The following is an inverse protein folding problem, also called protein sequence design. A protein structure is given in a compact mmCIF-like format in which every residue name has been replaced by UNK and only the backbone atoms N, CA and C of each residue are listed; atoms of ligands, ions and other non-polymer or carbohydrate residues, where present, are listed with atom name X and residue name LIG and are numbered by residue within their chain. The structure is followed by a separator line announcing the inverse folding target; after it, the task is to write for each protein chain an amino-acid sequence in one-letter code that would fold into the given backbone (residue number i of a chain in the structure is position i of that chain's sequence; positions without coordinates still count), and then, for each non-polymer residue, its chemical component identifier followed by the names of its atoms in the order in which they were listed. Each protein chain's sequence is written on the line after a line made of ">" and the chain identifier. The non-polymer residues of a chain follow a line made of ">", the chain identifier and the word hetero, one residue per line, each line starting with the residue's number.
data_IF_592857354774
#
_entry.id   IF_592857354774
#
_cell.length_a   1.000
_cell.length_b   1.000
_cell.length_c   1.000
_cell.angle_alpha   90.00
_cell.angle_beta   90.00
_cell.angle_gamma   90.00
#
_symmetry.space_group_name_H-M   'P 1'
#
loop_
_entity.id
_entity.type
_entity.pdbx_description
1 polymer ?
#
# COMPACT_ATOMS: atom_id res chain seq x y z
N UNK A 1 11.42 4.09 -2.48
CA UNK A 1 11.22 4.69 -1.31
C UNK A 1 9.62 5.51 -0.82
N UNK A 2 9.38 5.19 0.20
CA UNK A 2 8.33 5.86 0.55
C UNK A 2 8.57 6.53 1.84
N UNK A 3 8.18 8.19 1.25
CA UNK A 3 8.67 8.98 2.76
C UNK A 3 7.08 9.72 3.21
N UNK A 4 7.36 10.43 4.03
CA UNK A 4 5.88 11.68 4.49
C UNK A 4 6.19 12.98 2.99
N UNK A 5 4.56 12.86 2.57
CA UNK A 5 4.28 13.70 1.50
C UNK A 5 4.32 12.97 0.26
N UNK A 6 4.90 11.57 0.22
CA UNK A 6 4.83 10.87 -0.86
C UNK A 6 3.43 10.45 -1.53
N UNK A 7 3.02 10.87 -2.66
CA UNK A 7 1.64 10.11 -3.18
C UNK A 7 1.79 8.75 -3.90
N UNK A 8 0.63 8.65 -3.77
CA UNK A 8 0.77 6.69 -3.53
C UNK A 8 -0.71 6.64 -4.63
N UNK A 9 -1.02 5.95 -5.54
CA UNK A 9 -2.43 5.65 -5.92
C UNK A 9 -2.58 3.86 -4.95
N UNK A 10 -3.46 4.35 -4.95
CA UNK A 10 -4.65 3.03 -4.66
C UNK A 10 -4.96 1.73 -5.43
N UNK A 11 -4.58 0.45 -4.93
CA UNK A 11 -4.53 -0.64 -5.75
C UNK A 11 -5.99 -1.42 -5.46
N UNK A 12 -6.64 -0.85 -4.78
CA UNK A 12 -8.47 -1.51 -4.43
C UNK A 12 -9.15 -0.84 -4.80
N UNK A 13 -10.34 -1.60 -4.40
CA UNK A 13 -11.54 -0.77 -4.67
C UNK A 13 -12.27 0.04 -3.34
N UNK A 14 -11.79 0.04 -2.71
CA UNK A 14 -12.37 0.91 -1.98
C UNK A 14 -12.93 2.72 -1.69
N UNK A 15 -12.74 2.79 -3.15
CA UNK A 15 -13.08 3.92 -3.38
C UNK A 15 -11.80 5.18 -3.64
N UNK A 16 -10.94 4.90 -2.38
CA UNK A 16 -9.61 5.63 -2.67
C UNK A 16 -8.95 5.61 -3.81
N UNK A 17 -8.71 6.46 -4.42
CA UNK A 17 -7.67 6.53 -5.91
C UNK A 17 -6.40 7.05 -5.50
N UNK A 18 -6.11 8.33 -4.85
CA UNK A 18 -4.74 8.40 -4.53
C UNK A 18 -4.55 9.31 -2.87
N UNK A 19 -3.89 9.03 -2.64
CA UNK A 19 -3.43 9.56 -1.18
C UNK A 19 -1.99 9.74 -0.76
N UNK A 20 -1.92 10.12 0.18
CA UNK A 20 -0.82 11.26 0.41
C UNK A 20 0.09 10.49 1.49
N UNK A 21 0.68 10.31 2.29
CA UNK A 21 1.64 9.50 3.03
C UNK A 21 1.76 11.14 3.82
N UNK A 22 1.34 10.66 4.89
CA UNK A 22 1.55 11.60 6.52
C UNK A 22 2.51 11.49 7.83
N UNK A 23 2.29 10.07 7.45
CA UNK A 23 3.34 9.20 8.48
C UNK A 23 3.79 7.95 8.38
N UNK A 24 4.69 7.93 8.30
CA UNK A 24 5.73 6.33 8.85
C UNK A 24 5.52 5.45 9.70
N UNK A 25 4.87 4.56 9.63
CA UNK A 25 4.67 3.47 11.03
C UNK A 25 5.73 2.85 11.31
N UNK A 26 6.52 2.78 12.49
CA UNK A 26 7.19 1.47 12.97
C UNK A 26 7.91 3.06 13.99
N UNK A 27 9.74 3.09 13.92
CA UNK A 27 10.15 3.72 14.61
C UNK A 27 10.26 5.11 15.00
N UNK A 28 10.49 5.97 15.75
CA UNK A 28 10.45 7.52 15.63
C UNK A 28 11.34 7.96 14.35
N UNK A 29 12.66 6.74 14.19
CA UNK A 29 13.63 7.23 13.20
C UNK A 29 13.67 6.68 11.81
N UNK A 30 12.25 6.28 11.74
CA UNK A 30 12.02 5.63 10.69
C UNK A 30 11.51 6.49 9.48
N UNK A 31 12.24 6.84 8.06
CA UNK A 31 11.94 7.83 7.48
C UNK A 31 11.31 7.09 5.88
N UNK A 32 11.60 6.06 5.69
CA UNK A 32 11.34 5.29 4.66
C UNK A 32 10.29 4.06 4.95
N UNK A 33 9.47 4.13 3.65
CA UNK A 33 8.66 2.84 3.84
C UNK A 33 9.05 2.14 2.95
N UNK A 34 8.58 0.53 2.61
CA UNK A 34 9.04 -0.29 2.03
C UNK A 34 7.73 -1.10 1.42
N UNK A 35 7.92 -1.92 0.07
CA UNK A 35 6.72 -2.67 0.39
C UNK A 35 6.53 -3.75 1.74
N UNK A 36 5.31 -3.86 1.86
CA UNK A 36 5.17 -4.33 3.56
C UNK A 36 4.86 -3.86 4.62
N UNK A 37 5.55 -2.22 4.54
CA UNK A 37 4.97 -0.97 5.58
C UNK A 37 3.99 -0.98 5.68
N UNK A 38 3.67 -0.57 6.57
CA UNK A 38 2.40 0.22 7.14
C UNK A 38 2.17 1.70 6.97
N UNK A 39 1.50 2.18 6.41
CA UNK A 39 1.90 3.89 6.62
C UNK A 39 0.57 4.78 6.91
N UNK A 40 0.62 5.87 7.21
CA UNK A 40 -0.92 6.58 7.70
C UNK A 40 -0.69 7.53 6.42
N UNK A 41 -2.12 7.08 6.00
CA UNK A 41 -2.00 8.16 4.50
C UNK A 41 -3.35 9.30 4.80
N UNK A 42 -3.25 10.31 4.34
CA UNK A 42 -4.57 11.30 3.95
C UNK A 42 -5.22 10.74 2.56
N UNK A 43 -6.38 10.74 2.53
CA UNK A 43 -6.99 10.59 0.96
C UNK A 43 -7.00 11.56 0.58
N UNK A 44 -6.84 11.86 -1.04
CA UNK A 44 -6.42 13.25 -1.64
C UNK A 44 -7.62 12.63 -2.99
N UNK A 45 -7.65 11.68 -3.13
CA UNK A 45 -8.96 11.52 -4.33
C UNK A 45 -9.54 10.18 -4.31
N UNK A 46 -11.04 10.75 -4.22
CA UNK A 46 -12.10 9.20 -4.20
C UNK A 46 -13.18 9.48 -5.01
N UNK A 47 -13.51 8.20 -5.50
CA UNK A 47 -14.76 8.43 -5.82
C UNK A 47 -16.47 8.28 -5.18
N UNK A 48 -16.71 9.15 -5.61
CA UNK A 48 -17.91 10.04 -4.93
C UNK A 48 -18.79 8.64 -4.60
N UNK A 49 -19.47 8.96 -3.39
CA UNK A 49 -20.50 7.78 -2.39
C UNK A 49 -19.87 6.70 -2.17
N UNK A 50 -18.13 5.90 -1.99
CA UNK A 50 -17.60 5.17 -1.96
C UNK A 50 -17.08 4.87 0.02
N UNK A 51 -17.05 4.08 0.33
CA UNK A 51 -16.71 3.54 1.73
C UNK A 51 -15.65 4.61 1.82
N UNK A 52 -14.46 4.69 1.25
CA UNK A 52 -13.65 6.08 1.80
C UNK A 52 -14.08 7.26 1.05
N UNK A 53 -13.76 8.29 1.59
CA UNK A 53 -14.05 9.46 1.24
C UNK A 53 -12.87 10.73 1.21
N UNK A 54 -12.93 11.47 0.52
CA UNK A 54 -11.73 12.58 0.72
C UNK A 54 -11.65 12.73 1.91
N UNK A 55 -9.92 13.06 2.57
CA UNK A 55 -9.68 13.98 3.61
C UNK A 55 -9.68 12.98 4.37
N UNK A 56 -10.10 11.42 4.38
CA UNK A 56 -9.89 10.60 5.13
C UNK A 56 -8.43 9.91 5.89
N UNK A 57 -7.94 9.81 7.00
CA UNK A 57 -7.59 9.73 7.76
C UNK A 57 -7.02 7.80 7.64
N UNK A 58 -6.34 7.24 6.74
CA UNK A 58 -6.74 5.78 7.05
C UNK A 58 -5.00 5.16 7.13
N UNK A 59 -4.68 4.13 7.85
CA UNK A 59 -3.83 3.27 7.21
C UNK A 59 -3.87 2.56 5.89
N UNK A 60 -2.39 2.54 5.36
CA UNK A 60 -1.99 1.87 4.34
C UNK A 60 -1.00 0.30 4.30
N UNK A 61 -0.96 -0.63 3.47
CA UNK A 61 0.28 -0.85 3.25
C UNK A 61 0.57 -0.94 1.50
N UNK A 62 2.08 -0.67 1.69
CA UNK A 62 2.56 -0.32 0.63
C UNK A 62 2.93 -1.74 -0.30
N UNK A 63 2.33 -1.94 -1.49
CA UNK A 63 1.86 -3.19 -2.16
C UNK A 63 3.28 -3.06 -3.73
N UNK A 64 3.22 -1.72 -4.00
CA UNK A 64 4.31 -1.63 -5.16
C UNK A 64 5.23 -0.17 -4.60
N UNK A 65 6.10 -0.69 -5.60
CA UNK A 65 7.52 0.33 -5.10
C UNK A 65 8.46 0.51 -6.50
N UNK A 66 8.53 1.97 -7.18
CA UNK A 66 9.27 2.02 -8.30
C UNK A 66 10.58 2.26 -7.63
N UNK A 67 11.31 1.71 -6.69
CA UNK A 67 12.24 1.69 -6.30
C UNK A 67 12.63 0.11 -6.31
N UNK A 68 13.87 0.17 -6.47
CA UNK A 68 14.10 -1.55 -6.46
C UNK A 68 14.05 -2.47 -5.13
N UNK A 69 12.98 -3.17 -4.94
CA UNK A 69 13.44 -4.15 -3.67
C UNK A 69 14.60 -5.04 -3.88
N UNK A 70 15.75 -5.06 -3.12
CA UNK A 70 16.95 -6.21 -3.19
C UNK A 70 15.31 -7.84 -2.19
N UNK A 71 15.72 -8.51 -2.95
CA UNK A 71 15.15 -10.23 -2.60
C UNK A 71 16.45 -10.77 -1.88
N UNK A 72 15.97 -11.84 -1.02
CA UNK A 72 16.82 -12.49 -0.10
C UNK A 72 17.99 -13.30 -0.85
N UNK A 73 17.19 -13.95 -2.27
CA UNK A 73 18.02 -14.86 -3.12
C UNK A 73 19.09 -14.16 -4.26
N UNK A 74 18.77 -12.18 -3.60
CA UNK A 74 19.98 -11.78 -4.79
C UNK A 74 18.98 -11.14 -6.02
N UNK A 75 18.21 -11.14 -6.37
CA UNK A 75 17.28 -10.60 -6.74
C UNK A 75 16.80 -9.32 -6.77
N UNK A 76 16.30 -8.59 -7.46
CA UNK A 76 15.82 -7.22 -7.56
C UNK A 76 14.17 -7.10 -8.24
N UNK A 77 13.09 -6.52 -7.90
CA UNK A 77 12.22 -6.33 -8.45
C UNK A 77 11.61 -5.04 -8.16
N UNK A 78 11.44 -4.48 -9.38
CA UNK A 78 10.29 -3.18 -8.97
C UNK A 78 9.10 -2.86 -9.80
N UNK A 79 8.62 -1.79 -9.98
CA UNK A 79 6.79 -1.65 -10.05
C UNK A 79 7.20 -0.02 -11.12
N UNK A 80 6.50 -0.30 -12.05
CA UNK A 80 6.11 1.07 -12.33
C UNK A 80 5.28 2.47 -11.41
N UNK A 81 4.65 1.82 -10.62
CA UNK A 81 4.09 2.79 -9.71
C UNK A 81 4.36 2.56 -8.44
N UNK A 82 4.38 4.02 -7.64
CA UNK A 82 3.85 3.66 -6.23
C UNK A 82 2.31 3.06 -5.79
N UNK A 83 2.18 1.78 -5.30
CA UNK A 83 0.76 1.61 -4.65
C UNK A 83 0.61 1.13 -3.49
N UNK A 84 -0.96 1.50 -3.07
CA UNK A 84 -0.78 0.59 -1.18
C UNK A 84 -2.52 0.34 -1.47
N UNK A 85 -2.69 -0.37 -0.64
CA UNK A 85 -3.55 -1.16 -0.09
C UNK A 85 -4.49 -0.57 1.15
N UNK A 86 -5.53 0.00 1.24
CA UNK A 86 -5.98 0.53 2.36
C UNK A 86 -6.46 -0.43 3.11
N UNK A 87 -5.95 -0.12 4.78
CA UNK A 87 -6.30 -1.22 5.90
C UNK A 87 -7.57 -1.00 6.79
N UNK A 88 -8.47 -1.66 7.38
CA UNK A 88 -9.03 -1.27 8.36
C UNK A 88 -8.02 -1.46 10.04
N UNK A 89 -9.13 -0.74 11.28
CA UNK A 89 -8.52 -0.69 12.12
C UNK A 89 -7.76 -2.02 12.59
N UNK A 90 -8.11 -3.20 12.25
CA UNK A 90 -7.61 -4.40 12.49
C UNK A 90 -6.74 -4.64 11.53
N UNK A 91 -6.29 -4.00 10.55
CA UNK A 91 -5.04 -4.31 10.10
C UNK A 91 -5.74 -5.20 8.29
N UNK A 92 -6.77 -5.34 8.40
CA UNK A 92 -7.58 -6.34 7.31
C UNK A 92 -7.85 -5.13 6.32
N UNK A 93 -7.40 -6.01 4.67
CA UNK A 93 -8.11 -4.54 3.50
C UNK A 93 -9.65 -4.42 3.77
N UNK A 94 -9.60 -3.14 3.39
CA UNK A 94 -10.86 -2.22 3.46
C UNK A 94 -11.80 -2.87 2.11
N UNK A 95 -10.98 -2.69 1.14
CA UNK A 95 -11.57 -3.38 -0.39
C UNK A 95 -11.76 -4.88 -0.64
N UNK A 96 -12.62 -5.53 -1.22
CA UNK A 96 -12.76 -6.62 -1.81
C UNK A 96 -11.76 -7.18 -3.16
N UNK A 97 -11.38 -6.45 -3.99
CA UNK A 97 -10.66 -6.85 -4.80
C UNK A 97 -9.06 -5.95 -4.80
N UNK A 98 -8.27 -6.31 -5.38
CA UNK A 98 -6.80 -5.90 -5.76
C UNK A 98 -6.63 -6.28 -7.18
N UNK A 99 -6.34 -4.80 -8.02
CA UNK A 99 -6.07 -4.24 -9.07
C UNK A 99 -4.25 -4.32 -9.26
N UNK A 100 -4.15 -5.21 -10.36
CA UNK A 100 -2.45 -5.01 -10.99
C UNK A 100 -1.63 -5.67 -9.89
N UNK A 101 -0.55 -6.14 -10.08
CA UNK A 101 0.59 -7.03 -9.79
C UNK A 101 0.73 -6.78 -8.10
N UNK A 102 1.34 -7.46 -7.09
CA UNK A 102 1.64 -7.35 -5.63
C UNK A 102 2.63 -8.23 -5.66
N UNK A 103 3.55 -7.37 -4.89
CA UNK A 103 5.35 -8.63 -4.40
C UNK A 103 4.52 -9.46 -3.31
N UNK A 104 5.67 -10.79 -3.27
CA UNK A 104 5.03 -11.56 -2.55
C UNK A 104 6.11 -11.75 -1.11
N UNK A 105 6.47 -10.20 -1.14
CA UNK A 105 7.19 -9.90 0.30
C UNK A 105 6.04 -10.03 1.63
N UNK A 106 4.69 -9.50 0.68
CA UNK A 106 3.67 -9.05 1.63
C UNK A 106 3.09 -10.76 2.12
N UNK A 107 3.14 -12.11 1.82
CA UNK A 107 3.03 -13.31 2.66
C UNK A 107 3.86 -13.19 3.85
N UNK A 108 4.75 -13.20 3.57
CA UNK A 108 5.73 -12.54 4.74
C UNK A 108 5.33 -12.35 5.63
N UNK A 109 4.67 -10.81 5.82
CA UNK A 109 4.70 -9.87 6.25
C UNK A 109 3.16 -9.94 7.10
N UNK A 110 2.11 -11.27 6.46
CA UNK A 110 0.92 -11.50 7.47
C UNK A 110 -0.09 -11.32 6.46
N UNK A 111 0.21 -10.78 5.45
CA UNK A 111 -0.81 -9.75 4.51
C UNK A 111 -1.36 -11.12 3.58
N UNK A 112 -1.74 -12.39 4.20
CA UNK A 112 -2.56 -13.23 3.07
C UNK A 112 -4.00 -13.08 2.18
N UNK A 113 -4.40 -11.58 2.65
CA UNK A 113 -5.99 -11.91 1.91
C UNK A 113 -5.91 -10.91 0.90
N UNK A 114 -4.42 -10.09 0.72
CA UNK A 114 -4.35 -9.28 -0.19
C UNK A 114 -2.90 -9.97 -1.16
N UNK A 115 -2.66 -11.29 -0.87
CA UNK A 115 -1.71 -12.25 -1.82
C UNK A 115 -2.84 -13.09 -2.56
N UNK A 116 -3.80 -13.24 -1.79
CA UNK A 116 -4.84 -14.31 -2.14
C UNK A 116 -6.33 -13.43 -3.28
N UNK A 117 -5.90 -12.18 -2.94
CA UNK A 117 -6.79 -11.29 -3.82
C UNK A 117 -6.36 -10.50 -5.42
N UNK A 118 -5.35 -10.83 -5.40
CA UNK A 118 -4.34 -10.18 -6.51
C UNK A 118 -4.60 -10.66 -7.59
N UNK A 119 -4.50 -9.98 -8.50
CA UNK A 119 -4.14 -11.25 -9.95
C UNK A 119 -3.02 -11.27 -10.58
N UNK A 120 -2.18 -10.72 -9.61
CA UNK A 120 -0.72 -11.68 -10.17
C UNK A 120 0.32 -11.18 -8.44
N UNK A 121 1.02 -12.24 -8.35
CA UNK A 121 2.10 -12.01 -7.25
C UNK A 121 3.09 -12.37 -7.69
N UNK A 122 4.30 -11.35 -7.78
CA UNK A 122 5.53 -11.15 -8.10
C UNK A 122 6.59 -11.05 -7.32
#
# INVERSE_FOLDING_TARGET
>A
MIQKFSMLDIADNSGAKRVMVINVSGSTRKRFARIGDVVKVAVKKAVPGATVKKSDVLDAVIVRTRKELRRVDGTYIRFGDNAAVILNKDGEPVGTRIFGPVARELRARGYLQIISRAPEVL
#
